data_IF_508304441611
#
_entry.id   IF_508304441611
#
_cell.length_a   1.000
_cell.length_b   1.000
_cell.length_c   1.000
_cell.angle_alpha   90.00
_cell.angle_beta   90.00
_cell.angle_gamma   90.00
#
_symmetry.space_group_name_H-M   'P 1'
#
loop_
_entity.id
_entity.type
_entity.pdbx_description
1 polymer ?
#
# COMPACT_ATOMS: atom_id res chain seq x y z
N UNK A 1 4.30 -4.22 2.85
CA UNK A 1 4.17 -3.15 2.12
C UNK A 1 5.34 -2.91 1.34
N UNK A 2 4.95 -2.82 -0.06
CA UNK A 2 6.46 -2.92 -1.20
C UNK A 2 6.02 -1.37 -1.71
N UNK A 3 7.59 -0.79 -1.99
CA UNK A 3 7.62 0.18 -3.41
C UNK A 3 8.21 -0.60 -3.68
N UNK A 4 7.91 -0.83 -5.30
CA UNK A 4 8.64 -1.49 -6.90
C UNK A 4 8.43 -0.49 -7.54
N UNK A 5 9.94 -0.15 -8.05
CA UNK A 5 9.92 0.20 -9.78
C UNK A 5 9.52 -0.45 -10.75
N UNK A 6 8.35 -0.08 -11.04
CA UNK A 6 7.34 -1.00 -12.23
C UNK A 6 8.36 -1.60 -13.19
N UNK A 7 8.12 -2.41 -14.02
CA UNK A 7 8.62 -2.33 -15.39
C UNK A 7 8.38 -3.91 -16.25
N UNK A 8 8.41 -3.82 -17.13
CA UNK A 8 8.28 -5.35 -17.87
C UNK A 8 8.61 -6.76 -17.22
N UNK A 9 7.80 -7.71 -16.99
CA UNK A 9 7.64 -9.05 -16.56
C UNK A 9 9.23 -9.78 -17.51
N UNK A 10 10.14 -9.82 -17.12
CA UNK A 10 11.22 -10.27 -17.43
C UNK A 10 11.09 -12.00 -18.47
N UNK A 11 11.79 -12.11 -19.51
CA UNK A 11 11.92 -13.56 -20.15
C UNK A 11 13.23 -14.04 -19.82
N UNK A 12 13.69 -14.39 -20.59
CA UNK A 12 15.39 -14.76 -20.35
C UNK A 12 16.18 -13.34 -19.96
N UNK A 13 15.37 -12.25 -20.26
CA UNK A 13 16.47 -11.09 -19.61
C UNK A 13 15.31 -9.98 -19.03
N UNK A 14 15.86 -8.95 -18.30
CA UNK A 14 15.21 -7.99 -17.96
C UNK A 14 15.29 -6.76 -19.31
N UNK A 15 13.75 -6.09 -19.00
CA UNK A 15 14.00 -5.23 -19.87
C UNK A 15 13.92 -3.58 -18.78
N UNK A 16 14.78 -2.67 -18.62
CA UNK A 16 15.01 -1.99 -18.26
C UNK A 16 13.69 -0.53 -18.03
N UNK A 17 13.16 -0.23 -19.07
CA UNK A 17 12.27 0.53 -19.35
C UNK A 17 10.81 0.65 -18.72
N UNK A 18 10.54 1.33 -17.82
CA UNK A 18 9.12 1.31 -17.29
C UNK A 18 8.06 0.47 -18.10
N UNK A 19 6.99 -0.31 -17.66
CA UNK A 19 6.08 -0.97 -17.59
C UNK A 19 5.14 -1.46 -16.58
N UNK A 20 3.89 -1.44 -16.64
CA UNK A 20 3.55 -2.05 -15.55
C UNK A 20 2.76 -3.40 -15.27
N UNK A 21 3.41 -4.16 -16.70
CA UNK A 21 3.01 -5.64 -16.67
C UNK A 21 3.19 -6.52 -15.25
N UNK A 22 4.51 -6.31 -14.72
CA UNK A 22 4.64 -6.65 -13.45
C UNK A 22 3.58 -6.38 -12.35
N UNK A 23 3.73 -5.31 -12.19
CA UNK A 23 2.58 -4.95 -10.95
C UNK A 23 1.34 -5.46 -11.28
N UNK A 24 0.86 -4.97 -12.35
CA UNK A 24 -0.44 -5.42 -12.74
C UNK A 24 -0.40 -7.35 -12.62
N UNK A 25 0.15 -8.13 -12.79
CA UNK A 25 0.21 -9.42 -12.47
C UNK A 25 0.01 -9.50 -11.05
N UNK A 26 0.21 -8.90 -9.94
CA UNK A 26 -0.18 -8.79 -8.70
C UNK A 26 -1.48 -8.43 -8.04
N UNK A 27 -2.11 -8.23 -9.23
CA UNK A 27 -3.96 -7.40 -8.76
C UNK A 27 -4.73 -8.16 -8.19
N UNK A 28 -4.55 -9.34 -8.46
CA UNK A 28 -5.87 -10.30 -7.69
C UNK A 28 -4.77 -11.42 -6.31
N UNK A 29 -3.97 -10.54 -6.32
CA UNK A 29 -3.19 -11.18 -4.79
C UNK A 29 -3.46 -10.15 -3.57
N UNK A 30 -4.75 -9.92 -3.57
CA UNK A 30 -4.88 -8.91 -2.32
C UNK A 30 -4.33 -7.39 -1.88
N UNK A 31 -3.06 -7.26 -2.58
CA UNK A 31 -2.86 -5.76 -2.49
C UNK A 31 -3.86 -4.72 -3.09
N UNK A 32 -3.99 -4.08 -2.42
CA UNK A 32 -3.99 -2.47 -2.59
C UNK A 32 -2.71 -1.93 -3.48
N UNK A 33 -2.79 -1.15 -4.61
CA UNK A 33 -1.87 -0.87 -5.95
C UNK A 33 -2.07 0.51 -5.73
N UNK A 34 -0.99 1.55 -5.53
CA UNK A 34 -1.59 3.09 -5.17
C UNK A 34 0.00 3.48 -6.97
N UNK A 35 0.16 4.15 -7.84
CA UNK A 35 0.60 4.23 -8.78
C UNK A 35 0.78 6.09 -8.03
N UNK A 36 2.25 6.48 -8.14
CA UNK A 36 3.35 7.61 -8.95
C UNK A 36 3.26 8.27 -9.64
N UNK A 37 3.52 9.23 -10.22
CA UNK A 37 4.27 9.29 -11.43
C UNK A 37 5.14 10.51 -11.60
N UNK A 38 5.55 11.15 -9.96
CA UNK A 38 6.46 11.92 -9.80
C UNK A 38 7.46 11.63 -8.95
N UNK A 39 9.09 12.11 -8.99
CA UNK A 39 9.54 11.86 -7.64
C UNK A 39 8.82 12.53 -6.16
N UNK A 40 8.02 13.90 -6.36
CA UNK A 40 7.76 14.20 -4.87
C UNK A 40 6.47 13.52 -4.94
N UNK A 41 5.79 12.82 -5.72
CA UNK A 41 4.09 11.86 -5.60
C UNK A 41 5.15 10.47 -4.75
N UNK A 42 6.31 10.28 -5.36
CA UNK A 42 6.71 8.88 -4.74
C UNK A 42 7.16 9.02 -3.02
N UNK A 43 7.60 10.37 -2.62
CA UNK A 43 7.35 10.81 -1.08
C UNK A 43 6.52 10.77 -0.73
N UNK A 44 5.49 11.45 -0.93
CA UNK A 44 4.48 12.15 -0.43
C UNK A 44 2.87 10.69 -0.44
N UNK A 45 2.85 9.78 -1.26
CA UNK A 45 2.11 8.80 -1.37
C UNK A 45 2.85 7.67 -1.03
N UNK A 46 4.17 7.41 -0.84
CA UNK A 46 4.64 6.31 -0.02
C UNK A 46 4.17 6.70 1.38
N UNK A 47 4.57 7.94 1.56
CA UNK A 47 3.58 7.98 3.30
C UNK A 47 2.16 7.35 3.52
N UNK A 48 1.52 7.75 2.76
CA UNK A 48 -0.05 7.63 2.58
C UNK A 48 0.25 6.47 2.45
N UNK A 49 0.33 5.60 1.82
CA UNK A 49 1.16 4.02 1.66
C UNK A 49 0.88 3.27 3.04
N UNK A 50 2.16 3.78 3.62
CA UNK A 50 2.43 3.24 4.87
C UNK A 50 1.54 3.09 6.04
N UNK A 51 0.68 4.58 6.02
CA UNK A 51 -0.17 5.17 7.45
C UNK A 51 -1.20 4.09 6.68
N UNK A 52 -1.59 4.39 5.51
CA UNK A 52 -2.91 3.78 5.20
C UNK A 52 -2.60 1.89 5.53
N UNK A 53 -1.72 1.45 4.53
CA UNK A 53 -1.80 -0.05 5.17
C UNK A 53 -1.37 -0.47 7.05
N UNK A 54 -1.02 0.31 7.89
CA UNK A 54 -0.86 -0.05 9.08
C UNK A 54 -2.79 0.12 9.53
N UNK A 55 -3.04 1.25 9.45
CA UNK A 55 -4.52 1.57 10.07
C UNK A 55 -5.32 0.76 9.11
N UNK A 56 -5.59 0.20 7.76
CA UNK A 56 -6.45 -0.47 6.88
C UNK A 56 -6.12 -1.86 7.01
N UNK A 57 -4.97 -2.32 7.50
CA UNK A 57 -4.84 -3.66 7.75
C UNK A 57 -4.96 -4.46 6.53
N UNK A 58 -4.72 -3.87 5.11
CA UNK A 58 -4.93 -4.12 4.20
C UNK A 58 -3.33 -3.90 3.22
N UNK A 59 -2.64 -4.95 2.71
CA UNK A 59 -0.90 -5.35 2.38
C UNK A 59 -1.08 -3.89 1.26
N UNK A 60 -0.14 -3.20 1.21
CA UNK A 60 -0.13 -1.98 -0.01
C UNK A 60 1.02 -2.16 -0.73
N UNK A 61 0.61 -2.68 -2.23
CA UNK A 61 2.14 -2.19 -3.14
C UNK A 61 1.82 -0.31 -3.95
N UNK A 62 3.04 0.05 -3.39
CA UNK A 62 3.32 1.44 -3.93
C UNK A 62 4.01 1.40 -4.99
N UNK A 63 3.91 1.81 -6.30
CA UNK A 63 4.83 1.68 -7.66
C UNK A 63 4.97 3.37 -7.95
N UNK A 64 5.67 2.90 -9.14
CA UNK A 64 6.04 4.40 -9.86
C UNK A 64 7.10 3.40 -11.28
N UNK A 65 7.10 4.25 -12.40
CA UNK A 65 7.79 3.98 -13.09
C UNK A 65 9.14 3.38 -12.92
N UNK A 66 9.87 2.38 -13.35
CA UNK A 66 11.18 1.98 -12.95
C UNK A 66 12.21 2.10 -13.96
N UNK A 67 12.00 3.26 -14.68
CA UNK A 67 12.88 4.08 -15.24
C UNK A 67 13.24 5.55 -15.57
N UNK A 68 11.98 6.15 -15.90
CA UNK A 68 11.88 7.35 -15.65
C UNK A 68 12.11 7.89 -14.26
N UNK A 69 11.26 7.45 -13.69
CA UNK A 69 11.15 8.02 -12.30
C UNK A 69 11.92 7.57 -10.92
N UNK A 70 12.38 6.30 -11.07
CA UNK A 70 13.04 6.10 -10.41
C UNK A 70 14.91 6.10 -10.51
N UNK A 71 14.97 7.25 -11.54
CA UNK A 71 16.70 6.97 -12.12
C UNK A 71 16.77 8.81 -12.37
N UNK A 72 15.54 9.84 -11.89
CA UNK A 72 15.52 11.01 -12.23
C UNK A 72 16.33 11.62 -10.24
N UNK A 73 16.97 12.59 -10.79
CA UNK A 73 17.27 13.66 -10.12
C UNK A 73 16.41 14.42 -9.65
N UNK A 74 15.92 14.78 -8.81
CA UNK A 74 14.84 16.02 -8.52
C UNK A 74 14.95 16.92 -7.32
N UNK A 75 14.91 17.88 -7.18
CA UNK A 75 14.42 18.68 -5.69
C UNK A 75 13.00 18.20 -5.10
N UNK A 76 12.49 17.69 -3.75
CA UNK A 76 11.84 17.35 -3.34
C UNK A 76 11.52 18.38 -2.48
N UNK A 77 10.21 18.85 -2.08
CA UNK A 77 9.70 18.82 -0.65
C UNK A 77 9.62 17.83 0.48
N UNK A 78 9.97 17.50 1.56
CA UNK A 78 10.08 16.66 1.90
C UNK A 78 8.51 17.06 3.35
N UNK A 79 8.14 16.05 4.27
CA UNK A 79 7.14 16.56 5.67
C UNK A 79 8.72 15.65 6.13
N UNK A 80 8.19 16.79 7.26
CA UNK A 80 8.93 16.69 8.48
C UNK A 80 8.70 15.49 9.21
N UNK A 81 9.58 14.84 9.96
CA UNK A 81 9.27 13.73 10.85
C UNK A 81 8.52 14.07 12.33
N UNK A 82 8.37 14.81 12.71
CA UNK A 82 7.26 15.58 13.67
C UNK A 82 5.76 15.52 13.33
N UNK A 83 5.84 15.98 12.07
CA UNK A 83 4.35 16.24 11.22
C UNK A 83 4.00 14.78 10.91
N UNK A 84 4.76 14.10 10.15
CA UNK A 84 4.34 12.36 9.81
C UNK A 84 4.07 11.96 10.99
N UNK A 85 4.91 12.01 12.12
CA UNK A 85 4.83 11.35 13.21
C UNK A 85 2.89 11.51 14.07
N UNK A 86 2.65 12.44 13.52
CA UNK A 86 0.98 12.96 14.07
C UNK A 86 0.26 12.11 13.85
N UNK A 87 0.48 11.90 12.14
CA UNK A 87 -0.51 11.03 11.37
C UNK A 87 -0.28 9.68 11.79
N UNK A 88 -0.08 9.02 12.62
CA UNK A 88 0.52 7.99 13.14
C UNK A 88 -0.53 7.30 13.53
N UNK A 89 -1.52 6.12 13.10
CA UNK A 89 -2.47 5.16 14.28
C UNK A 89 -1.58 4.63 15.16
N UNK A 90 -1.05 5.29 16.43
CA UNK A 90 -0.24 4.31 17.43
C UNK A 90 -1.27 3.16 17.82
N UNK A 91 -2.47 2.95 18.00
CA UNK A 91 -3.48 1.63 17.95
C UNK A 91 -3.61 0.87 17.10
N UNK A 92 -3.31 1.53 15.86
CA UNK A 92 -3.42 0.55 15.32
C UNK A 92 -1.89 -0.23 15.18
N UNK A 93 -0.56 0.59 15.22
CA UNK A 93 0.56 -0.01 15.49
C UNK A 93 0.30 -0.29 16.96
N UNK A 94 0.19 -0.58 17.54
CA UNK A 94 0.26 -1.70 18.74
C UNK A 94 -0.66 -2.57 18.64
N UNK A 95 -1.85 -2.95 17.48
CA UNK A 95 -2.25 -4.29 17.23
C UNK A 95 -2.04 -4.94 16.41
N UNK A 96 -1.57 -4.07 15.70
CA UNK A 96 -0.16 -5.08 14.36
C UNK A 96 1.12 -5.76 15.09
N UNK A 97 1.70 -5.12 16.38
CA UNK A 97 2.68 -5.78 16.97
C UNK A 97 1.64 -6.88 18.17
N UNK A 98 0.64 -6.75 18.62
CA UNK A 98 -0.23 -7.65 19.08
C UNK A 98 -0.34 -9.19 18.73
N UNK A 99 -0.28 -9.06 17.30
CA UNK A 99 -0.26 -10.30 16.30
C UNK A 99 0.79 -10.85 15.78
N UNK A 100 2.01 -10.11 16.34
CA UNK A 100 3.03 -10.86 15.77
C UNK A 100 3.29 -12.16 16.24
N UNK A 101 4.40 -12.95 15.80
CA UNK A 101 4.43 -14.05 16.21
C UNK A 101 5.41 -13.91 17.64
N UNK A 102 4.65 -14.26 18.71
CA UNK A 102 5.68 -14.74 20.30
C UNK A 102 5.93 -15.97 20.57
N UNK A 103 6.57 -16.17 21.07
CA UNK A 103 7.17 -17.83 21.36
C UNK A 103 6.48 -17.78 23.23
N UNK A 104 6.32 -16.72 23.71
CA UNK A 104 5.32 -16.80 25.16
C UNK A 104 4.08 -16.57 24.73
N UNK A 105 4.05 -16.84 23.98
CA UNK A 105 1.98 -16.76 23.35
C UNK A 105 2.01 -17.18 22.25
N UNK A 106 2.04 -18.37 22.14
CA UNK A 106 2.60 -19.06 20.77
C UNK A 106 0.60 -19.37 20.47
N UNK A 107 0.74 -19.23 18.97
CA UNK A 107 -0.46 -18.98 17.94
C UNK A 107 -0.39 -19.62 16.79
N UNK A 108 -1.80 -20.70 16.74
CA UNK A 108 -1.19 -21.31 14.97
C UNK A 108 -1.87 -20.58 14.05
N UNK A 109 -1.32 -20.02 12.90
CA UNK A 109 -2.23 -19.65 12.03
C UNK A 109 -1.26 -20.30 10.74
N UNK A 110 -2.43 -19.98 9.65
CA UNK A 110 -1.65 -20.54 8.27
C UNK A 110 -2.10 -21.41 7.99
N UNK A 111 -2.72 -22.31 8.91
CA UNK A 111 -3.44 -24.01 8.37
C UNK A 111 -3.84 -24.21 7.24
N UNK A 112 -3.90 -25.14 6.63
CA UNK A 112 -4.68 -25.52 5.91
C UNK A 112 -6.33 -25.67 6.09
N UNK A 113 -6.87 -24.93 5.53
CA UNK A 113 -8.45 -25.10 5.95
C UNK A 113 -9.20 -25.83 5.11
N UNK A 114 -10.62 -26.52 5.26
CA UNK A 114 -11.51 -27.11 5.13
C UNK A 114 -12.34 -25.96 4.22
N UNK A 115 -13.02 -26.44 2.67
CA UNK A 115 -13.67 -24.63 2.20
C UNK A 115 -14.65 -24.11 2.51
N UNK A 116 -15.39 -24.91 3.68
CA UNK A 116 -16.62 -24.31 4.28
C UNK A 116 -15.91 -22.63 5.54
N UNK A 117 -14.69 -23.84 6.11
CA UNK A 117 -14.23 -22.59 7.07
C UNK A 117 -13.28 -21.48 6.31
N UNK A 118 -12.77 -21.85 4.90
CA UNK A 118 -11.75 -21.07 4.14
C UNK A 118 -13.16 -20.11 3.88
N UNK A 119 -14.08 -20.24 3.12
CA UNK A 119 -15.41 -19.46 2.49
C UNK A 119 -15.20 -18.29 3.99
N UNK A 120 -15.86 -18.61 5.05
CA UNK A 120 -15.98 -17.74 6.12
C UNK A 120 -14.59 -17.18 6.31
N UNK A 121 -13.47 -17.47 6.39
CA UNK A 121 -12.22 -16.50 6.72
C UNK A 121 -12.08 -15.62 5.72
N UNK A 122 -12.45 -15.77 4.35
CA UNK A 122 -12.61 -15.03 2.90
C UNK A 122 -13.80 -13.85 3.31
N UNK A 123 -14.69 -14.31 3.77
CA UNK A 123 -15.80 -13.17 3.55
C UNK A 123 -15.74 -12.12 5.20
N UNK A 124 -14.86 -13.05 5.96
CA UNK A 124 -14.21 -12.01 7.34
C UNK A 124 -13.47 -11.03 6.87
N UNK A 125 -12.75 -10.89 6.21
CA UNK A 125 -11.53 -10.07 5.52
C UNK A 125 -12.03 -8.74 4.43
N UNK A 126 -13.54 -9.10 4.30
CA UNK A 126 -13.92 -7.99 3.14
C UNK A 126 -14.39 -7.03 3.70
N UNK A 127 -14.77 -6.63 4.99
CA UNK A 127 -15.12 -4.99 5.47
C UNK A 127 -13.73 -4.51 5.57
N UNK A 128 -12.53 -5.10 5.70
CA UNK A 128 -11.18 -4.52 5.45
C UNK A 128 -10.91 -3.95 4.29
N UNK A 129 -11.69 -4.50 3.07
CA UNK A 129 -11.30 -4.26 1.60
C UNK A 129 -12.48 -2.86 1.44
N UNK A 130 -13.54 -2.66 2.08
CA UNK A 130 -14.23 -2.34 1.81
C UNK A 130 -14.49 -0.51 2.48
N UNK A 131 -13.35 -0.94 3.63
CA UNK A 131 -13.23 0.63 4.31
C UNK A 131 -11.98 1.44 3.89
N UNK A 132 -11.00 0.45 3.46
CA UNK A 132 -9.69 0.96 3.00
C UNK A 132 -9.77 2.36 2.09
N UNK A 133 -10.95 1.99 0.82
CA UNK A 133 -10.77 3.75 0.18
C UNK A 133 -10.68 4.94 0.70
N UNK A 134 -11.80 4.74 1.98
CA UNK A 134 -12.28 5.92 2.88
C UNK A 134 -10.79 6.15 3.50
N UNK A 135 -10.25 4.91 4.21
CA UNK A 135 -9.04 5.55 5.04
C UNK A 135 -7.78 6.21 4.13
N UNK A 136 -7.78 5.40 2.87
CA UNK A 136 -6.91 6.17 1.81
C UNK A 136 -6.89 7.70 1.65
N UNK A 137 -8.20 7.78 1.45
CA UNK A 137 -8.77 9.54 1.36
C UNK A 137 -8.53 10.10 2.43
N UNK A 138 -8.50 9.93 3.45
CA UNK A 138 -8.34 10.35 4.57
C UNK A 138 -7.28 11.01 4.96
N UNK A 139 -6.49 9.83 4.40
CA UNK A 139 -5.20 10.13 4.37
C UNK A 139 -4.16 11.09 3.36
N UNK A 140 -4.87 11.24 2.53
CA UNK A 140 -4.44 12.13 1.32
C UNK A 140 -4.97 13.63 1.95
N UNK A 141 -6.06 13.46 2.18
CA UNK A 141 -6.66 15.08 2.57
C UNK A 141 -6.02 15.32 3.74
N UNK A 142 -5.48 14.53 4.56
CA UNK A 142 -4.50 14.85 5.52
C UNK A 142 -2.69 15.85 5.35
N UNK A 143 -2.37 14.84 4.18
CA UNK A 143 -0.82 14.89 3.65
C UNK A 143 -1.33 16.35 2.53
N UNK A 144 -1.87 16.50 1.86
CA UNK A 144 -2.32 17.54 1.38
C UNK A 144 -2.78 18.58 2.04
N UNK A 145 -3.56 18.63 3.31
CA UNK A 145 -3.49 19.91 3.66
C UNK A 145 -2.14 20.61 4.39
N UNK A 146 -1.32 19.39 4.79
CA UNK A 146 0.19 19.39 5.61
C UNK A 146 1.46 20.07 4.36
N UNK A 147 0.78 19.57 3.35
CA UNK A 147 2.08 19.96 2.19
C UNK A 147 1.59 21.11 1.16
N UNK A 148 0.52 21.09 1.35
CA UNK A 148 -0.64 22.17 0.24
C UNK A 148 -0.75 21.63 -1.30
N UNK A 149 -0.10 20.55 -1.14
CA UNK A 149 -0.13 19.59 -2.51
C UNK A 149 -1.41 18.91 -2.54
N UNK A 150 -2.19 18.95 -3.78
CA UNK A 150 -3.59 18.49 -4.37
C UNK A 150 -3.67 17.39 -4.09
N UNK A 151 -3.85 16.07 -3.47
CA UNK A 151 -3.96 14.57 -3.79
C UNK A 151 -5.39 14.17 -3.88
N UNK A 152 -5.76 13.87 -5.24
CA UNK A 152 -7.30 13.51 -5.38
C UNK A 152 -7.83 12.02 -5.20
N UNK A 153 -9.23 11.75 -4.68
CA UNK A 153 -9.27 10.13 -5.35
C UNK A 153 -9.68 9.91 -6.58
N UNK A 154 -8.35 9.79 -7.75
CA UNK A 154 -8.67 9.05 -8.78
C UNK A 154 -9.11 7.67 -8.28
N UNK A 155 -9.39 6.95 -7.45
CA UNK A 155 -9.81 6.07 -7.33
C UNK A 155 -10.83 5.45 -8.10
N UNK A 156 -10.88 4.79 -9.12
CA UNK A 156 -11.83 3.82 -9.91
C UNK A 156 -11.12 2.50 -9.46
N UNK A 157 -11.95 2.32 -8.45
CA UNK A 157 -11.79 0.58 -8.11
C UNK A 157 -12.58 -0.08 -9.22
N UNK A 158 -11.86 -0.30 -10.51
CA UNK A 158 -12.95 -1.20 -11.66
C UNK A 158 -12.58 -2.47 -10.91
N UNK A 159 -13.59 -2.82 -10.80
CA UNK A 159 -14.32 -4.19 -11.06
C UNK A 159 -15.65 -4.40 -10.22
N UNK A 160 -16.51 -4.23 -10.23
CA UNK A 160 -17.69 -5.27 -10.23
C UNK A 160 -17.64 -6.32 -10.74
N UNK A 161 -17.25 -6.95 -9.66
CA UNK A 161 -17.03 -8.57 -9.20
C UNK A 161 -18.66 -9.43 -9.07
#
# INVERSE_FOLDING_TARGET
MFHVTARTLAAHALCIFGDHSDVMSTRQTGFALLCSSSVQEVMDLGGIAHLSAIKGRVPFLHFFDGFRTSHEVQKIEIIEHEEFAQLVDMEAVQKFRDNALNPEHPCIRGTAQNPDIFFQAREASKPYYEAFPAIVADYMKKISKITGREYYESFRCGGNY
#
